data_IF_075641253741
#
_entry.id   IF_075641253741
#
_cell.length_a   1.000
_cell.length_b   1.000
_cell.length_c   1.000
_cell.angle_alpha   90.00
_cell.angle_beta   90.00
_cell.angle_gamma   90.00
#
_symmetry.space_group_name_H-M   'P 1'
#
loop_
_entity.id
_entity.type
_entity.pdbx_description
1 polymer ?
#
# COMPACT_ATOMS: atom_id res chain seq x y z
N UNK A 1 -3.05 -10.67 10.22
CA UNK A 1 -3.75 -10.00 10.30
C UNK A 1 -3.43 -9.21 8.31
N UNK A 2 -3.85 -8.83 7.54
CA UNK A 2 -3.29 -8.17 6.60
C UNK A 2 -2.75 -7.30 6.04
N UNK A 3 -2.06 -6.50 4.99
CA UNK A 3 -1.10 -5.69 4.96
C UNK A 3 -2.33 -4.50 5.39
N UNK A 4 -3.07 -4.19 4.63
CA UNK A 4 -4.14 -3.00 4.89
C UNK A 4 -4.06 -2.46 6.26
N UNK A 5 -5.19 -3.85 7.04
CA UNK A 5 -4.69 -3.28 8.31
C UNK A 5 -3.86 -3.08 9.48
N UNK A 6 -2.76 -3.42 8.81
CA UNK A 6 -1.92 -3.13 9.51
C UNK A 6 -1.16 -1.81 9.27
N UNK A 7 -1.44 -1.22 8.35
CA UNK A 7 -1.59 0.26 7.36
C UNK A 7 -2.65 1.11 8.31
N UNK A 8 -3.57 0.56 8.77
CA UNK A 8 -4.70 1.21 9.41
C UNK A 8 -4.85 1.20 10.81
N UNK A 9 -3.90 0.60 11.50
CA UNK A 9 -4.00 0.45 12.98
C UNK A 9 -2.17 0.96 12.97
N UNK A 10 -1.66 1.07 12.38
CA UNK A 10 0.12 1.49 12.87
C UNK A 10 0.63 2.66 11.59
N UNK A 11 -0.63 3.05 10.34
CA UNK A 11 0.24 4.09 10.09
C UNK A 11 1.30 3.87 8.81
N UNK A 12 1.05 4.74 7.41
CA UNK A 12 2.35 4.37 6.68
C UNK A 12 3.86 4.32 6.72
N UNK A 13 3.93 5.27 7.58
CA UNK A 13 5.15 5.52 8.17
C UNK A 13 5.78 4.58 9.01
N UNK A 14 4.79 3.77 10.02
CA UNK A 14 5.25 2.43 10.47
C UNK A 14 5.80 1.02 9.30
N UNK A 15 5.04 1.45 8.24
CA UNK A 15 5.05 0.09 6.71
C UNK A 15 6.70 0.39 6.30
N UNK A 16 6.75 1.75 5.93
CA UNK A 16 8.12 2.16 5.63
C UNK A 16 8.88 1.85 6.30
N UNK A 17 9.31 2.26 7.36
CA UNK A 17 10.38 1.64 8.56
C UNK A 17 10.12 0.35 8.50
N UNK A 18 9.10 -0.77 8.45
CA UNK A 18 9.53 -2.26 8.34
C UNK A 18 10.42 -2.65 7.20
N UNK A 19 9.63 -1.99 5.67
CA UNK A 19 9.88 -1.80 4.45
C UNK A 19 11.77 -1.76 4.53
N UNK A 20 11.69 -0.34 4.87
CA UNK A 20 13.48 0.17 4.98
C UNK A 20 14.48 -0.78 5.98
N UNK A 21 13.88 -1.92 6.65
CA UNK A 21 14.68 -2.69 7.77
C UNK A 21 14.42 -4.55 7.63
N UNK A 22 13.95 -4.73 5.69
CA UNK A 22 13.98 -5.54 5.68
C UNK A 22 14.70 -6.18 4.35
N UNK A 23 15.67 -7.25 4.36
CA UNK A 23 16.72 -8.28 3.90
C UNK A 23 15.70 -8.48 2.65
N UNK A 24 16.63 -8.90 1.07
CA UNK A 24 16.16 -8.81 0.50
C UNK A 24 15.37 -10.59 0.41
N UNK A 25 15.69 -11.02 1.63
CA UNK A 25 14.92 -12.72 1.52
C UNK A 25 13.76 -12.54 2.51
N UNK A 26 13.35 -11.45 3.14
CA UNK A 26 12.06 -11.92 3.87
C UNK A 26 11.18 -11.24 2.88
N UNK A 27 10.15 -12.62 3.43
CA UNK A 27 8.76 -11.93 2.37
C UNK A 27 7.57 -11.95 3.36
N UNK A 28 7.65 -12.19 4.94
CA UNK A 28 6.74 -11.52 5.89
C UNK A 28 7.37 -11.37 6.97
N UNK A 29 6.26 -10.50 7.86
CA UNK A 29 6.29 -9.67 9.25
C UNK A 29 5.72 -10.05 9.76
N UNK A 30 6.05 -10.45 11.34
CA UNK A 30 4.99 -10.67 12.56
C UNK A 30 4.81 -9.29 13.43
N UNK A 31 4.16 -8.65 13.20
CA UNK A 31 3.71 -7.18 14.51
C UNK A 31 4.32 -7.56 15.65
N UNK A 32 3.62 -8.15 16.70
CA UNK A 32 3.86 -8.74 17.88
C UNK A 32 5.28 -8.99 17.96
N UNK A 33 5.83 -9.18 17.69
CA UNK A 33 7.36 -9.97 18.00
C UNK A 33 8.41 -9.58 16.87
N UNK A 34 7.84 -8.00 15.89
CA UNK A 34 9.06 -7.38 15.27
C UNK A 34 10.35 -8.37 14.39
N UNK A 35 9.24 -9.55 14.18
CA UNK A 35 10.25 -10.55 13.73
C UNK A 35 10.08 -10.62 12.00
N UNK A 36 11.23 -10.73 11.00
CA UNK A 36 10.87 -11.15 9.50
C UNK A 36 11.25 -12.69 9.10
N UNK A 37 10.53 -13.11 8.04
CA UNK A 37 10.96 -14.45 8.10
C UNK A 37 10.81 -14.55 6.16
N UNK A 38 11.64 -15.39 5.92
CA UNK A 38 12.00 -15.87 4.86
C UNK A 38 10.56 -16.58 4.12
N UNK A 39 9.42 -16.72 4.47
CA UNK A 39 8.65 -17.25 3.87
C UNK A 39 7.05 -16.57 4.27
N UNK A 40 6.07 -16.76 3.34
CA UNK A 40 4.96 -16.38 3.69
C UNK A 40 4.05 -17.27 4.63
N UNK A 41 3.77 -16.45 6.17
CA UNK A 41 2.83 -17.33 7.07
C UNK A 41 1.61 -17.05 7.85
N UNK A 42 0.95 -17.11 7.84
CA UNK A 42 -0.29 -17.30 8.24
C UNK A 42 -0.39 -16.58 9.92
N UNK A 43 -1.09 -15.08 9.86
CA UNK A 43 -0.84 -14.08 10.99
C UNK A 43 0.19 -13.24 10.72
N UNK A 44 1.35 -13.65 9.52
CA UNK A 44 1.82 -12.61 9.50
C UNK A 44 1.71 -11.36 8.59
N UNK A 45 2.43 -10.47 8.27
CA UNK A 45 1.94 -9.10 7.23
C UNK A 45 3.15 -9.76 5.85
N UNK A 46 2.26 -10.26 4.55
CA UNK A 46 3.04 -10.51 3.43
C UNK A 46 4.14 -8.43 3.03
N UNK A 47 5.10 -8.73 2.77
CA UNK A 47 6.18 -7.20 2.89
C UNK A 47 5.90 -6.70 1.34
N UNK A 48 5.38 -7.77 0.69
CA UNK A 48 5.52 -7.71 -1.04
C UNK A 48 4.09 -7.02 -1.21
N UNK A 49 2.95 -7.19 -0.14
CA UNK A 49 1.75 -6.42 -0.07
C UNK A 49 1.91 -4.81 0.54
N UNK A 50 2.83 -4.95 1.39
CA UNK A 50 2.95 -3.72 2.61
C UNK A 50 3.67 -2.71 1.21
N UNK A 51 4.61 -3.30 0.68
CA UNK A 51 5.11 -2.30 -0.36
C UNK A 51 4.61 -1.91 -1.04
N UNK A 52 3.73 -2.53 -1.83
CA UNK A 52 2.50 -1.80 -2.90
C UNK A 52 1.76 -1.35 -2.17
N UNK A 53 1.36 -1.24 -1.19
CA UNK A 53 0.40 -0.44 -0.91
C UNK A 53 0.88 1.12 -0.19
N UNK A 54 1.91 0.94 0.04
CA UNK A 54 3.32 2.26 0.46
C UNK A 54 3.61 2.57 -1.06
N UNK A 55 3.78 2.09 -1.84
CA UNK A 55 3.71 2.97 -3.04
C UNK A 55 2.69 3.34 -3.98
N UNK A 56 1.56 2.47 -3.39
CA UNK A 56 0.13 3.30 -3.76
C UNK A 56 -0.18 4.79 -3.10
N UNK A 57 0.23 4.59 -1.93
CA UNK A 57 0.33 5.85 -1.38
C UNK A 57 1.37 6.88 -1.83
N UNK A 58 2.07 7.23 -1.19
CA UNK A 58 2.99 7.84 -2.02
C UNK A 58 2.68 8.11 -3.36
N UNK A 59 2.35 7.10 -4.48
CA UNK A 59 1.91 7.80 -5.61
C UNK A 59 1.08 8.91 -5.36
N UNK A 60 -0.01 8.68 -4.74
CA UNK A 60 -1.34 9.58 -4.66
C UNK A 60 -0.90 10.50 -3.89
N UNK A 61 0.03 10.50 -3.22
CA UNK A 61 0.43 12.00 -2.27
C UNK A 61 0.91 12.83 -3.20
N UNK A 62 2.31 12.08 -4.36
CA UNK A 62 3.08 12.65 -4.97
C UNK A 62 2.06 13.20 -6.07
N UNK A 63 0.93 13.20 -6.02
CA UNK A 63 -0.34 13.70 -7.27
C UNK A 63 -0.66 14.84 -6.91
N UNK A 64 -0.56 15.10 -5.67
CA UNK A 64 -1.56 16.47 -4.28
C UNK A 64 -2.67 16.01 -4.16
N UNK A 65 -2.95 14.24 -3.79
CA UNK A 65 -4.42 13.87 -3.33
C UNK A 65 -4.92 13.21 -4.09
N UNK A 66 -5.62 12.08 -3.17
CA UNK A 66 -7.23 11.65 -3.74
C UNK A 66 -7.68 12.16 -4.80
N UNK A 67 -8.21 13.48 -4.62
CA UNK A 67 -9.40 14.08 -5.75
C UNK A 67 -8.49 14.50 -7.01
N UNK A 68 -7.20 14.40 -6.79
CA UNK A 68 -6.37 15.04 -7.85
C UNK A 68 -5.87 14.08 -8.58
N UNK A 69 -5.88 12.96 -8.43
CA UNK A 69 -5.36 11.91 -9.33
C UNK A 69 -6.36 11.18 -9.59
N UNK A 70 -7.87 11.30 -9.14
CA UNK A 70 -8.91 10.77 -9.75
C UNK A 70 -9.16 11.73 -10.86
N UNK A 71 -9.28 12.80 -11.11
CA UNK A 71 -9.25 13.73 -12.23
C UNK A 71 -8.50 13.83 -12.97
N UNK A 72 -6.97 13.30 -13.17
CA UNK A 72 -5.90 13.07 -14.04
C UNK A 72 -6.65 11.90 -14.57
N UNK A 73 -6.91 10.59 -13.77
CA UNK A 73 -7.35 9.50 -15.05
C UNK A 73 -8.92 9.24 -15.71
N UNK A 74 -9.61 10.56 -15.03
CA UNK A 74 -11.28 10.52 -15.93
C UNK A 74 -10.69 11.66 -17.17
N UNK A 75 -9.30 12.68 -17.14
CA UNK A 75 -9.36 13.06 -18.39
C UNK A 75 -8.66 12.42 -18.91
N UNK A 76 -8.21 11.09 -18.98
CA UNK A 76 -6.99 10.10 -19.42
C UNK A 76 -7.95 10.48 -20.90
N UNK A 77 -7.10 9.91 -21.87
CA UNK A 77 -7.30 9.78 -23.47
C UNK A 77 -6.94 7.92 -24.05
N UNK A 78 -5.95 7.52 -22.75
CA UNK A 78 -5.96 5.98 -23.43
C UNK A 78 -5.87 5.45 -21.91
N UNK A 79 -6.88 4.78 -21.29
CA UNK A 79 -7.27 4.48 -19.85
C UNK A 79 -6.99 2.90 -19.50
N UNK A 80 -6.43 2.25 -20.51
CA UNK A 80 -5.81 1.24 -20.38
C UNK A 80 -4.21 1.24 -21.18
N UNK A 81 -3.46 1.98 -20.67
CA UNK A 81 -1.91 2.36 -20.54
C UNK A 81 -2.01 1.62 -18.92
N UNK A 82 -0.61 0.77 -19.48
CA UNK A 82 -0.34 0.42 -17.83
C UNK A 82 -0.21 1.46 -16.75
N UNK A 83 0.40 2.84 -17.29
CA UNK A 83 0.55 4.03 -16.25
C UNK A 83 -1.11 4.74 -15.53
N UNK A 84 -1.85 4.13 -16.16
CA UNK A 84 -3.28 4.63 -15.66
C UNK A 84 -3.60 2.99 -15.02
N UNK A 85 -3.56 1.89 -15.39
CA UNK A 85 -4.19 1.00 -14.81
C UNK A 85 -3.13 0.80 -13.17
N UNK A 86 -1.66 0.91 -13.46
CA UNK A 86 -1.69 1.30 -11.78
C UNK A 86 -1.47 2.54 -11.02
N UNK A 87 -2.15 3.75 -11.67
CA UNK A 87 -2.78 5.28 -11.01
C UNK A 87 -4.43 4.40 -10.33
N UNK A 88 -4.70 4.00 -11.12
CA UNK A 88 -6.42 3.04 -10.96
C UNK A 88 -6.12 2.33 -9.89
N UNK A 89 -5.28 0.96 -9.50
CA UNK A 89 -4.97 0.36 -8.61
C UNK A 89 -4.13 1.22 -7.35
N UNK A 90 -3.55 2.30 -7.64
CA UNK A 90 -3.11 3.17 -5.83
C UNK A 90 -4.49 3.67 -5.49
N UNK A 91 -4.88 4.20 -6.48
CA UNK A 91 -6.13 4.84 -5.95
C UNK A 91 -7.10 3.74 -5.29
N UNK A 92 -7.28 2.52 -5.45
CA UNK A 92 -8.01 1.49 -5.16
C UNK A 92 -7.54 1.08 -3.62
N UNK A 93 -6.23 1.13 -3.54
CA UNK A 93 -5.62 1.05 -2.69
C UNK A 93 -5.41 1.91 -1.41
N UNK A 94 -5.56 2.93 -1.98
CA UNK A 94 -5.83 4.44 -1.29
C UNK A 94 -7.11 4.18 -0.07
N UNK A 95 -7.96 4.22 -1.32
CA UNK A 95 -9.59 3.91 -0.58
C UNK A 95 -9.96 3.01 0.54
N UNK A 96 -8.79 2.04 -0.14
CA UNK A 96 -9.24 0.67 1.08
C UNK A 96 -8.77 0.54 2.70
N UNK A 97 -7.23 1.93 2.65
CA UNK A 97 -6.85 2.01 3.51
C UNK A 97 -7.38 3.37 4.18
N UNK A 98 -7.95 4.24 3.23
CA UNK A 98 -8.76 5.71 4.17
C UNK A 98 -10.08 6.18 4.25
N UNK A 99 -10.73 5.22 2.81
CA UNK A 99 -12.26 5.03 2.62
C UNK A 99 -13.15 4.81 3.71
N UNK A 100 -12.40 4.16 4.80
CA UNK A 100 -13.29 3.44 5.87
C UNK A 100 -14.76 4.32 6.66
N UNK A 101 -14.01 5.71 6.73
CA UNK A 101 -15.07 6.30 8.16
C UNK A 101 -15.80 7.50 7.80
N UNK A 102 -16.63 6.66 6.73
CA UNK A 102 -18.32 7.47 6.49
C UNK A 102 -19.50 5.84 6.61
N UNK A 103 -19.90 5.49 8.08
CA UNK A 103 -20.68 5.11 8.48
C UNK A 103 -21.61 5.77 9.50
#
# INVERSE_FOLDING_TARGET
MNAITFIKQHGVEKAKKILGNAGLLHKSYTPTGGLYHRYEMTGTVSLTELKRLVESVDLVNDHGGLEVIKKCVEKTIFPLSDRIIRIKQAIADYESIYGGEHV
#
